data_IF_180711507251
#
_entry.id   IF_180711507251
#
_cell.length_a   1.000
_cell.length_b   1.000
_cell.length_c   1.000
_cell.angle_alpha   90.00
_cell.angle_beta   90.00
_cell.angle_gamma   90.00
#
_symmetry.space_group_name_H-M   'P 1'
#
loop_
_entity.id
_entity.type
_entity.pdbx_description
1 polymer ?
#
# COMPACT_ATOMS: atom_id res chain seq x y z
N UNK A 1 -4.21 8.31 -12.56
CA UNK A 1 -3.65 7.61 -12.62
C UNK A 1 -3.97 6.05 -12.75
N UNK A 2 -3.56 5.14 -13.63
CA UNK A 2 -4.52 3.96 -13.48
C UNK A 2 -4.00 2.81 -12.04
N UNK A 3 -4.85 2.51 -11.35
CA UNK A 3 -5.25 2.28 -9.91
C UNK A 3 -3.85 0.59 -9.74
N UNK A 4 -3.77 0.37 -11.03
CA UNK A 4 -2.42 -0.77 -10.64
C UNK A 4 -1.04 -0.33 -11.74
N UNK A 5 -1.30 0.78 -11.63
CA UNK A 5 0.08 0.93 -12.28
C UNK A 5 1.77 0.67 -11.90
N UNK A 6 1.47 1.09 -10.22
CA UNK A 6 2.73 0.48 -9.36
C UNK A 6 2.69 -0.89 -9.44
N UNK A 7 1.82 -1.74 -9.37
CA UNK A 7 1.83 -3.01 -9.45
C UNK A 7 2.50 -3.76 -10.74
N UNK A 8 1.88 -2.99 -11.69
CA UNK A 8 2.60 -3.09 -13.52
C UNK A 8 3.93 -2.84 -13.68
N UNK A 9 4.12 -2.05 -13.20
CA UNK A 9 6.03 -1.21 -13.24
C UNK A 9 6.76 -2.78 -12.04
N UNK A 10 6.14 -2.98 -11.25
CA UNK A 10 6.72 -3.91 -10.29
C UNK A 10 6.61 -5.56 -10.92
N UNK A 11 5.66 -5.71 -10.92
CA UNK A 11 5.65 -7.04 -11.94
C UNK A 11 6.88 -7.06 -13.38
N UNK A 12 7.03 -5.70 -13.56
CA UNK A 12 8.03 -5.74 -15.16
C UNK A 12 9.40 -5.26 -15.07
N UNK A 13 9.68 -5.26 -13.82
CA UNK A 13 11.34 -4.94 -12.90
C UNK A 13 11.28 -6.11 -12.14
N UNK A 14 10.43 -6.70 -11.73
CA UNK A 14 11.13 -8.18 -10.94
C UNK A 14 11.25 -9.26 -11.96
N UNK A 15 10.56 -9.44 -12.76
CA UNK A 15 10.32 -10.51 -13.81
C UNK A 15 11.69 -10.82 -14.53
N UNK A 16 12.30 -9.77 -14.93
CA UNK A 16 13.27 -9.82 -15.60
C UNK A 16 14.81 -10.04 -14.72
N UNK A 17 14.50 -9.76 -13.41
CA UNK A 17 15.60 -10.23 -12.01
C UNK A 17 15.23 -11.72 -11.84
N UNK A 18 13.99 -11.80 -11.85
CA UNK A 18 13.82 -13.47 -11.51
C UNK A 18 14.00 -13.87 -12.90
N UNK A 19 13.61 -14.28 -13.87
CA UNK A 19 13.94 -14.85 -15.20
C UNK A 19 15.59 -14.68 -15.15
N UNK A 20 16.31 -13.99 -14.87
CA UNK A 20 17.60 -14.14 -14.93
C UNK A 20 18.63 -15.15 -13.98
N UNK A 21 17.87 -15.06 -12.77
CA UNK A 21 18.31 -16.13 -11.87
C UNK A 21 17.92 -17.91 -12.30
N UNK A 22 16.63 -18.19 -12.90
CA UNK A 22 16.04 -19.03 -13.19
C UNK A 22 17.31 -19.52 -14.93
N UNK A 23 17.60 -18.63 -15.17
CA UNK A 23 18.22 -18.75 -16.58
C UNK A 23 20.05 -18.98 -15.81
N UNK A 24 20.55 -18.41 -14.84
CA UNK A 24 21.79 -18.73 -14.36
C UNK A 24 21.79 -20.16 -13.79
N UNK A 25 20.73 -20.38 -12.86
CA UNK A 25 20.26 -21.70 -12.56
C UNK A 25 20.85 -23.06 -13.60
N UNK A 26 20.10 -22.88 -14.56
CA UNK A 26 20.15 -23.77 -15.83
C UNK A 26 21.15 -23.65 -16.46
N UNK A 27 22.01 -22.68 -16.94
CA UNK A 27 23.16 -22.22 -17.23
C UNK A 27 24.54 -23.10 -16.77
N UNK A 28 24.25 -22.94 -15.50
CA UNK A 28 25.26 -24.22 -14.01
C UNK A 28 25.04 -25.10 -14.71
N UNK A 29 23.87 -26.08 -14.71
CA UNK A 29 23.35 -27.69 -15.09
C UNK A 29 23.89 -27.75 -17.04
N UNK A 30 23.55 -26.96 -17.32
CA UNK A 30 23.95 -27.15 -18.70
C UNK A 30 24.85 -27.24 -19.04
N UNK A 31 26.22 -26.73 -18.55
CA UNK A 31 27.85 -26.41 -18.62
C UNK A 31 28.06 -27.80 -17.70
N UNK A 32 27.80 -27.84 -17.12
CA UNK A 32 28.36 -29.05 -16.05
C UNK A 32 28.03 -30.48 -16.91
N UNK A 33 26.37 -30.96 -17.52
CA UNK A 33 26.48 -32.02 -18.21
C UNK A 33 26.95 -31.85 -19.62
N UNK A 34 27.36 -30.62 -20.12
CA UNK A 34 28.15 -30.77 -21.62
C UNK A 34 29.46 -30.80 -21.24
N UNK A 35 30.31 -30.59 -19.74
CA UNK A 35 31.39 -30.87 -19.67
C UNK A 35 31.79 -32.44 -19.24
N UNK A 36 30.92 -32.96 -18.88
CA UNK A 36 30.53 -34.27 -18.47
C UNK A 36 30.28 -34.95 -19.67
N UNK A 37 29.99 -35.00 -20.87
CA UNK A 37 29.57 -35.17 -22.04
C UNK A 37 31.14 -34.94 -22.75
N UNK A 38 31.57 -33.86 -22.75
CA UNK A 38 33.45 -33.58 -23.47
C UNK A 38 33.73 -34.63 -22.59
N UNK A 39 34.20 -34.66 -21.57
CA UNK A 39 35.08 -35.80 -20.99
C UNK A 39 35.24 -36.89 -21.50
N UNK A 40 33.88 -37.69 -21.45
CA UNK A 40 33.38 -38.84 -21.57
C UNK A 40 33.88 -39.24 -23.38
N UNK A 41 33.32 -38.51 -24.02
CA UNK A 41 33.89 -38.48 -25.46
C UNK A 41 35.32 -38.48 -25.85
N UNK A 42 35.86 -37.56 -24.89
CA UNK A 42 37.29 -37.32 -24.67
C UNK A 42 37.97 -38.55 -24.33
N UNK A 43 37.89 -39.25 -23.54
CA UNK A 43 38.60 -40.39 -23.20
C UNK A 43 38.24 -41.90 -23.62
N UNK A 44 36.98 -41.51 -24.64
CA UNK A 44 36.70 -42.51 -25.96
C UNK A 44 37.65 -42.17 -27.00
N UNK A 45 37.88 -41.16 -27.44
CA UNK A 45 38.63 -40.87 -28.58
C UNK A 45 40.18 -41.34 -28.61
N UNK A 46 40.58 -40.95 -27.31
CA UNK A 46 41.90 -41.55 -26.40
C UNK A 46 41.90 -42.87 -26.45
N UNK A 47 40.97 -43.65 -26.15
CA UNK A 47 41.13 -44.90 -25.93
C UNK A 47 41.07 -45.77 -27.33
N UNK A 48 40.39 -45.10 -28.00
CA UNK A 48 40.06 -45.64 -29.80
C UNK A 48 41.39 -45.23 -30.62
N UNK A 49 42.23 -44.30 -30.73
CA UNK A 49 43.25 -43.58 -31.15
C UNK A 49 44.22 -44.45 -31.26
N UNK A 50 44.36 -44.95 -29.64
CA UNK A 50 45.27 -45.81 -29.36
C UNK A 50 45.46 -47.04 -29.53
N UNK A 51 43.92 -47.63 -29.22
CA UNK A 51 43.59 -49.12 -29.60
C UNK A 51 43.83 -49.54 -31.30
N UNK A 52 43.99 -48.40 -32.20
CA UNK A 52 43.88 -48.06 -33.00
C UNK A 52 45.75 -48.38 -33.83
N UNK A 53 46.48 -47.66 -32.43
CA UNK A 53 47.90 -47.94 -32.88
C UNK A 53 48.50 -48.79 -32.63
N UNK A 54 47.60 -49.83 -31.65
CA UNK A 54 47.96 -51.44 -31.34
C UNK A 54 47.56 -52.25 -32.25
N UNK A 55 46.40 -52.42 -32.97
CA UNK A 55 46.20 -52.89 -34.02
C UNK A 55 47.11 -53.12 -34.86
N UNK A 56 47.90 -51.71 -35.56
CA UNK A 56 48.81 -51.50 -36.55
C UNK A 56 50.14 -52.47 -36.99
N UNK A 57 50.06 -53.31 -35.73
CA UNK A 57 51.07 -54.25 -36.15
C UNK A 57 52.23 -54.22 -35.47
N UNK A 58 52.63 -52.51 -35.70
CA UNK A 58 53.96 -52.31 -34.84
C UNK A 58 53.97 -52.42 -33.02
N UNK A 59 54.07 -53.94 -32.73
CA UNK A 59 54.07 -54.54 -31.43
C UNK A 59 55.62 -53.88 -30.71
N UNK A 60 55.38 -53.88 -29.56
CA UNK A 60 56.70 -52.92 -28.38
C UNK A 60 57.76 -54.41 -29.40
N UNK A 61 58.80 -54.18 -29.70
CA UNK A 61 60.00 -54.39 -29.64
C UNK A 61 60.79 -54.68 -28.16
N UNK A 62 61.25 -55.87 -27.95
CA UNK A 62 61.91 -56.11 -26.64
C UNK A 62 62.90 -55.51 -26.32
N UNK A 63 63.51 -55.17 -27.29
CA UNK A 63 65.21 -54.57 -27.13
C UNK A 63 65.08 -53.18 -27.10
N UNK A 64 63.77 -51.87 -26.98
CA UNK A 64 64.37 -50.88 -26.85
C UNK A 64 64.02 -50.02 -25.25
N UNK A 65 64.60 -49.72 -24.57
CA UNK A 65 64.29 -48.54 -23.62
C UNK A 65 63.60 -47.85 -23.85
N UNK A 66 62.22 -48.14 -23.02
CA UNK A 66 61.03 -47.37 -23.24
C UNK A 66 60.87 -46.16 -22.61
N UNK A 67 61.99 -45.25 -22.32
CA UNK A 67 61.80 -43.42 -22.24
C UNK A 67 60.95 -43.01 -23.35
N UNK A 68 61.06 -42.94 -24.51
CA UNK A 68 60.85 -42.07 -25.46
C UNK A 68 60.39 -42.32 -26.38
N UNK A 69 59.14 -43.49 -26.43
CA UNK A 69 58.47 -43.31 -27.94
C UNK A 69 57.34 -42.37 -27.89
N UNK A 70 57.50 -40.98 -28.13
CA UNK A 70 56.88 -40.02 -29.12
C UNK A 70 55.32 -39.99 -28.33
N UNK A 71 54.66 -39.99 -27.59
CA UNK A 71 53.44 -38.91 -26.95
C UNK A 71 53.63 -37.37 -27.16
N UNK A 72 54.85 -36.96 -27.47
CA UNK A 72 55.48 -36.08 -27.45
C UNK A 72 54.86 -34.77 -28.71
N UNK A 73 54.07 -35.39 -29.41
CA UNK A 73 53.76 -34.94 -30.72
C UNK A 73 51.88 -35.51 -30.56
N UNK A 74 51.04 -34.51 -30.77
CA UNK A 74 49.82 -34.55 -30.66
C UNK A 74 48.57 -34.67 -29.43
N UNK A 75 49.58 -33.83 -27.96
CA UNK A 75 48.57 -33.35 -27.43
C UNK A 75 49.44 -31.68 -26.94
N UNK A 76 48.46 -31.19 -27.75
CA UNK A 76 48.45 -29.43 -27.61
C UNK A 76 48.67 -28.83 -25.98
N UNK A 77 48.29 -29.82 -25.74
CA UNK A 77 47.66 -29.35 -24.29
C UNK A 77 48.95 -29.99 -23.01
N UNK A 78 49.29 -28.87 -22.15
CA UNK A 78 50.64 -29.28 -21.05
C UNK A 78 50.29 -30.13 -20.39
N UNK A 79 49.26 -29.92 -19.95
CA UNK A 79 48.53 -31.08 -18.54
C UNK A 79 49.05 -32.49 -19.29
N UNK A 80 48.62 -33.20 -19.63
CA UNK A 80 48.83 -34.58 -20.47
C UNK A 80 50.65 -34.29 -20.25
N UNK A 81 51.13 -33.87 -20.38
CA UNK A 81 52.45 -34.16 -20.59
C UNK A 81 53.34 -34.40 -19.08
N UNK A 82 52.63 -33.90 -18.07
CA UNK A 82 53.23 -34.19 -16.34
C UNK A 82 52.33 -35.19 -15.76
N UNK A 83 51.69 -36.13 -16.52
CA UNK A 83 51.45 -36.75 -16.16
C UNK A 83 50.06 -36.77 -14.87
N UNK A 84 49.89 -35.62 -14.69
CA UNK A 84 48.86 -35.34 -13.46
C UNK A 84 47.50 -35.23 -14.08
N UNK A 85 47.29 -34.47 -15.04
CA UNK A 85 45.92 -34.66 -15.67
C UNK A 85 45.21 -35.74 -16.56
N UNK A 86 46.06 -37.02 -16.47
CA UNK A 86 45.12 -38.21 -16.73
C UNK A 86 46.33 -39.22 -17.63
N UNK A 87 46.22 -40.51 -17.75
CA UNK A 87 46.99 -41.61 -18.70
C UNK A 87 46.46 -42.61 -18.65
N UNK A 88 47.25 -43.72 -19.70
CA UNK A 88 46.90 -44.62 -19.92
C UNK A 88 47.73 -46.18 -19.56
N UNK A 89 46.96 -47.30 -19.19
CA UNK A 89 47.69 -48.62 -18.99
C UNK A 89 47.30 -48.85 -20.25
N UNK A 90 48.51 -50.06 -20.27
CA UNK A 90 48.58 -51.36 -21.01
C UNK A 90 48.03 -52.54 -20.26
N UNK A 91 47.47 -53.24 -20.17
CA UNK A 91 47.30 -54.59 -19.34
C UNK A 91 47.28 -55.69 -20.52
N UNK A 92 47.60 -56.72 -19.48
CA UNK A 92 47.79 -58.30 -19.73
C UNK A 92 46.44 -58.97 -19.67
N UNK A 93 45.80 -59.87 -20.20
CA UNK A 93 44.70 -60.53 -20.03
C UNK A 93 44.55 -60.92 -18.45
N UNK A 94 45.42 -61.11 -17.13
CA UNK A 94 45.77 -61.62 -16.03
C UNK A 94 45.22 -60.01 -15.28
N UNK A 95 45.44 -59.12 -16.07
CA UNK A 95 45.39 -57.54 -15.14
C UNK A 95 47.02 -57.34 -14.84
N UNK A 96 47.95 -57.75 -15.34
CA UNK A 96 49.18 -56.94 -15.16
C UNK A 96 49.58 -55.90 -16.03
N UNK A 97 49.91 -54.49 -15.59
CA UNK A 97 50.53 -53.54 -16.37
C UNK A 97 51.91 -53.90 -17.48
N UNK A 98 51.62 -54.24 -18.44
CA UNK A 98 52.28 -54.64 -19.50
C UNK A 98 52.86 -53.09 -19.85
N UNK A 99 52.63 -51.91 -19.85
CA UNK A 99 52.78 -51.09 -19.87
C UNK A 99 52.42 -49.31 -19.24
N UNK A 100 52.60 -48.40 -19.23
CA UNK A 100 51.90 -47.04 -18.53
C UNK A 100 52.49 -46.10 -19.11
N UNK A 101 51.47 -44.42 -19.49
CA UNK A 101 52.59 -43.23 -19.75
C UNK A 101 52.62 -43.06 -18.23
N UNK A 102 53.85 -42.18 -18.29
CA UNK A 102 54.62 -41.53 -17.63
C UNK A 102 52.99 -41.01 -16.34
N UNK A 103 53.28 -41.51 -15.07
CA UNK A 103 52.10 -40.90 -13.95
C UNK A 103 51.11 -41.38 -13.82
N UNK A 104 50.64 -42.38 -14.79
CA UNK A 104 49.51 -43.39 -15.07
C UNK A 104 49.46 -44.61 -14.03
N UNK A 105 50.13 -45.02 -13.23
CA UNK A 105 50.27 -45.77 -12.06
C UNK A 105 49.76 -45.37 -10.98
N UNK A 106 49.72 -43.98 -10.88
CA UNK A 106 48.97 -43.69 -9.56
C UNK A 106 47.09 -43.71 -9.82
N UNK A 107 46.88 -44.49 -11.10
CA UNK A 107 45.49 -44.58 -11.47
C UNK A 107 44.77 -46.18 -11.39
N UNK A 108 46.03 -46.80 -11.01
CA UNK A 108 45.88 -48.33 -10.93
C UNK A 108 44.51 -48.55 -9.52
N UNK A 109 44.25 -47.40 -8.86
CA UNK A 109 43.68 -47.61 -7.53
C UNK A 109 42.21 -47.64 -8.60
N UNK A 110 41.89 -47.13 -9.70
CA UNK A 110 40.90 -47.26 -10.69
C UNK A 110 40.68 -49.12 -10.70
N UNK A 111 41.39 -49.93 -10.84
CA UNK A 111 40.93 -50.90 -11.04
C UNK A 111 40.51 -51.84 -9.82
N UNK A 112 40.24 -51.45 -8.35
CA UNK A 112 40.17 -52.20 -7.53
C UNK A 112 38.41 -52.16 -7.41
N UNK A 113 37.92 -51.78 -8.30
CA UNK A 113 36.45 -51.89 -7.89
C UNK A 113 35.76 -52.54 -9.41
N UNK A 114 36.51 -53.36 -9.78
CA UNK A 114 35.74 -54.47 -11.09
C UNK A 114 36.57 -53.87 -12.30
N UNK A 115 36.69 -54.70 -13.44
CA UNK A 115 36.83 -54.49 -14.71
C UNK A 115 36.15 -53.69 -15.40
N UNK A 116 36.91 -52.43 -16.27
CA UNK A 116 36.01 -51.48 -16.76
C UNK A 116 35.24 -51.86 -18.23
N UNK A 117 34.06 -51.32 -18.50
CA UNK A 117 33.62 -51.55 -19.68
C UNK A 117 34.36 -51.06 -20.81
N UNK A 118 33.68 -51.07 -22.12
CA UNK A 118 33.63 -50.30 -23.38
C UNK A 118 32.89 -49.02 -23.49
N UNK A 119 32.11 -48.46 -22.02
CA UNK A 119 31.39 -47.46 -21.94
C UNK A 119 32.36 -46.81 -21.19
N UNK A 120 32.28 -45.14 -21.27
CA UNK A 120 33.33 -44.48 -20.05
C UNK A 120 32.71 -44.72 -18.91
N UNK A 121 33.48 -44.68 -17.86
CA UNK A 121 32.51 -44.61 -16.46
C UNK A 121 33.29 -43.41 -15.66
N UNK A 122 32.14 -42.56 -14.48
CA UNK A 122 33.07 -42.08 -14.06
C UNK A 122 33.20 -42.18 -12.86
N UNK A 123 34.10 -42.13 -11.85
CA UNK A 123 34.92 -42.73 -10.63
C UNK A 123 35.64 -41.30 -9.97
N UNK A 124 35.39 -41.54 -9.06
CA UNK A 124 35.58 -40.78 -7.84
C UNK A 124 37.08 -41.29 -7.12
N UNK A 125 37.56 -40.46 -6.66
CA UNK A 125 38.50 -40.89 -5.41
C UNK A 125 37.78 -40.23 -4.07
N UNK A 126 38.76 -40.77 -3.11
CA UNK A 126 39.14 -40.81 -1.68
C UNK A 126 38.84 -39.27 -1.25
N UNK A 127 40.01 -38.50 -2.27
CA UNK A 127 39.18 -36.68 -2.39
C UNK A 127 38.80 -35.75 -3.21
N UNK A 128 37.90 -36.49 -3.80
CA UNK A 128 36.62 -36.06 -4.32
C UNK A 128 36.52 -35.78 -6.10
N UNK A 129 38.09 -35.71 -6.06
CA UNK A 129 38.70 -35.57 -7.15
C UNK A 129 37.79 -36.71 -8.35
N UNK A 130 36.85 -35.79 -9.91
CA UNK A 130 36.19 -36.72 -10.68
C UNK A 130 37.24 -37.77 -11.70
N UNK A 131 37.17 -39.07 -12.36
CA UNK A 131 37.89 -39.17 -13.10
C UNK A 131 36.84 -39.81 -14.29
N UNK A 132 37.07 -40.23 -14.93
CA UNK A 132 36.51 -40.48 -16.62
C UNK A 132 37.85 -41.86 -16.78
N UNK A 133 36.93 -42.76 -16.86
CA UNK A 133 37.74 -44.01 -17.25
C UNK A 133 36.85 -44.93 -18.51
N UNK A 134 37.91 -45.32 -19.43
CA UNK A 134 37.33 -46.74 -20.45
C UNK A 134 38.18 -47.64 -20.39
N UNK A 135 38.10 -49.00 -20.90
CA UNK A 135 38.89 -50.14 -21.60
C UNK A 135 38.14 -50.24 -22.47
N UNK A 136 39.50 -50.44 -23.39
CA UNK A 136 38.93 -51.19 -24.75
C UNK A 136 39.99 -52.61 -24.82
N UNK A 137 39.07 -53.47 -25.38
CA UNK A 137 39.55 -54.68 -25.39
C UNK A 137 41.16 -55.06 -27.23
N UNK A 138 41.82 -55.31 -27.20
CA UNK A 138 42.98 -55.40 -28.41
C UNK A 138 42.66 -56.89 -29.26
N UNK A 139 42.67 -57.37 -30.03
CA UNK A 139 42.65 -58.42 -31.03
C UNK A 139 43.64 -59.27 -30.34
N UNK A 140 44.75 -59.18 -29.92
CA UNK A 140 45.60 -60.23 -28.87
C UNK A 140 45.24 -60.42 -27.54
N UNK A 141 44.02 -59.89 -27.12
CA UNK A 141 43.55 -60.45 -25.77
C UNK A 141 44.03 -59.37 -24.90
N UNK A 142 45.08 -58.23 -24.91
CA UNK A 142 45.35 -57.47 -24.42
C UNK A 142 44.36 -56.09 -23.86
N UNK A 143 44.06 -55.17 -23.06
CA UNK A 143 43.50 -54.02 -22.73
C UNK A 143 44.14 -52.78 -22.67
N UNK A 144 43.30 -51.47 -23.50
CA UNK A 144 43.90 -50.52 -22.90
C UNK A 144 42.92 -50.06 -22.06
N UNK A 145 43.42 -49.67 -20.66
CA UNK A 145 42.56 -48.53 -20.08
C UNK A 145 43.01 -47.02 -19.98
N UNK A 146 42.11 -46.20 -20.36
CA UNK A 146 42.08 -44.54 -20.68
C UNK A 146 41.44 -44.03 -19.21
N UNK A 147 42.40 -43.06 -18.71
CA UNK A 147 41.81 -42.58 -17.80
C UNK A 147 42.28 -40.93 -17.81
N UNK A 148 41.18 -39.98 -17.77
CA UNK A 148 40.87 -38.47 -17.60
C UNK A 148 40.59 -38.15 -16.38
N UNK A 149 41.36 -37.24 -15.11
CA UNK A 149 41.06 -36.58 -14.13
C UNK A 149 40.25 -35.01 -14.92
N UNK A 150 38.64 -35.10 -14.57
CA UNK A 150 37.72 -33.64 -14.85
C UNK A 150 38.41 -32.79 -14.36
N UNK A 151 39.03 -33.22 -12.80
CA UNK A 151 39.39 -31.89 -11.91
C UNK A 151 40.22 -31.67 -12.31
N UNK A 152 42.03 -32.32 -12.88
CA UNK A 152 42.92 -31.26 -13.43
C UNK A 152 42.68 -30.78 -15.28
N UNK A 153 42.43 -31.32 -15.48
CA UNK A 153 41.95 -31.29 -17.02
C UNK A 153 41.35 -30.11 -17.12
N UNK A 154 40.34 -29.89 -16.72
CA UNK A 154 39.46 -28.74 -16.92
C UNK A 154 39.20 -27.90 -15.57
N UNK A 155 40.18 -27.86 -14.53
CA UNK A 155 40.13 -26.58 -13.36
C UNK A 155 40.11 -25.27 -13.44
N UNK A 156 41.05 -25.03 -14.87
CA UNK A 156 41.16 -23.20 -15.04
C UNK A 156 39.95 -23.06 -15.83
N UNK A 157 39.73 -23.59 -16.95
CA UNK A 157 38.52 -23.11 -17.41
C UNK A 157 37.26 -23.42 -16.58
N UNK A 158 36.97 -24.75 -15.78
CA UNK A 158 35.65 -24.28 -15.01
C UNK A 158 35.72 -23.25 -13.93
N UNK A 159 36.60 -23.30 -13.38
CA UNK A 159 36.64 -22.44 -12.01
C UNK A 159 36.41 -21.12 -12.51
N UNK A 160 37.13 -19.89 -13.87
CA UNK A 160 36.38 -19.35 -14.41
C UNK A 160 34.60 -19.21 -14.67
N UNK A 161 34.35 -20.24 -15.10
CA UNK A 161 33.06 -19.87 -15.86
C UNK A 161 32.46 -20.12 -14.58
N UNK A 162 32.11 -21.24 -13.53
CA UNK A 162 31.82 -20.98 -12.57
C UNK A 162 31.44 -20.19 -11.54
N UNK A 163 32.89 -19.15 -11.38
CA UNK A 163 32.61 -18.00 -10.92
C UNK A 163 31.80 -17.00 -11.20
N UNK A 164 31.61 -16.61 -12.69
CA UNK A 164 30.80 -15.80 -13.61
C UNK A 164 29.54 -16.34 -12.90
N UNK A 165 29.13 -17.54 -13.11
CA UNK A 165 27.70 -17.82 -12.75
C UNK A 165 27.47 -17.72 -11.62
N UNK A 166 28.25 -17.70 -10.49
CA UNK A 166 27.86 -17.89 -9.02
C UNK A 166 27.78 -16.17 -8.88
N UNK A 167 28.83 -15.42 -9.42
CA UNK A 167 28.56 -14.14 -9.45
C UNK A 167 27.27 -13.13 -9.87
N UNK A 168 26.74 -14.12 -10.64
CA UNK A 168 25.81 -13.29 -11.75
C UNK A 168 24.20 -13.98 -10.94
N UNK A 169 24.52 -15.03 -10.14
CA UNK A 169 23.32 -15.54 -9.27
C UNK A 169 23.08 -14.66 -7.79
N UNK A 170 24.95 -14.35 -7.61
CA UNK A 170 24.28 -13.60 -6.06
C UNK A 170 24.15 -11.93 -6.30
N UNK A 171 24.33 -11.54 -7.42
CA UNK A 171 24.27 -10.21 -8.00
C UNK A 171 22.25 -10.30 -8.26
N UNK A 172 21.83 -11.21 -9.29
CA UNK A 172 20.42 -11.77 -9.78
C UNK A 172 19.73 -11.50 -8.04
N UNK A 173 20.03 -12.65 -6.87
CA UNK A 173 19.57 -12.54 -5.77
C UNK A 173 19.27 -11.49 -5.16
N UNK A 174 20.86 -10.36 -4.96
CA UNK A 174 20.60 -9.45 -4.07
C UNK A 174 19.65 -8.37 -4.93
N UNK A 175 19.59 -8.41 -6.09
CA UNK A 175 18.61 -7.26 -6.47
C UNK A 175 17.01 -7.43 -6.30
N UNK A 176 17.01 -9.07 -6.72
CA UNK A 176 15.35 -9.48 -6.33
C UNK A 176 14.85 -9.45 -5.00
N UNK A 177 15.82 -9.83 -3.94
CA UNK A 177 16.06 -9.12 -2.42
C UNK A 177 15.58 -7.46 -2.08
N UNK A 178 16.13 -6.92 -3.23
CA UNK A 178 16.45 -5.74 -2.61
C UNK A 178 14.75 -5.28 -2.96
N UNK A 179 14.44 -5.62 -4.37
CA UNK A 179 13.28 -5.21 -4.83
C UNK A 179 12.43 -5.42 -3.92
N UNK A 180 12.14 -6.90 -3.36
CA UNK A 180 10.96 -7.40 -2.45
C UNK A 180 11.24 -6.51 -0.89
N UNK A 181 12.24 -6.11 -0.78
CA UNK A 181 12.27 -5.18 0.07
C UNK A 181 11.76 -3.96 0.36
N UNK A 182 12.20 -3.24 -0.88
CA UNK A 182 11.42 -2.06 -1.50
C UNK A 182 9.71 -1.98 -1.69
N UNK A 183 9.62 -3.32 -2.19
CA UNK A 183 8.08 -3.09 -2.59
C UNK A 183 7.17 -3.30 -1.13
N UNK A 184 7.94 -4.15 -0.02
CA UNK A 184 7.38 -4.30 1.39
C UNK A 184 7.23 -2.96 2.28
N UNK A 185 8.48 -2.29 1.76
CA UNK A 185 8.36 -1.34 2.93
C UNK A 185 8.22 0.87 2.32
N UNK A 186 8.23 0.42 1.23
CA UNK A 186 8.25 2.03 0.00
C UNK A 186 6.73 1.73 -0.26
N UNK A 187 6.76 0.63 -1.20
CA UNK A 187 5.63 0.96 -2.26
C UNK A 187 3.82 0.25 -1.94
N UNK A 188 3.92 -0.14 -0.52
CA UNK A 188 3.02 -1.23 -0.65
C UNK A 188 2.29 -0.25 0.66
N UNK A 189 3.00 0.61 1.51
CA UNK A 189 2.77 1.33 2.99
C UNK A 189 2.04 2.48 1.86
N UNK A 190 2.99 2.89 0.72
CA UNK A 190 2.70 4.38 0.23
C UNK A 190 1.21 3.95 -0.72
N UNK A 191 0.62 3.32 -1.52
CA UNK A 191 -0.28 2.98 -1.72
C UNK A 191 -1.49 2.83 -0.88
N UNK A 192 -1.22 2.15 0.85
CA UNK A 192 -2.06 2.52 1.52
C UNK A 192 -2.58 3.60 2.43
N UNK A 193 -1.72 4.34 2.37
CA UNK A 193 -1.78 6.34 2.34
C UNK A 193 -2.36 6.09 1.24
N UNK A 194 -2.16 6.45 0.25
CA UNK A 194 -3.23 6.92 -1.14
C UNK A 194 -4.59 6.28 -1.03
N UNK A 195 -4.73 5.11 -0.42
CA UNK A 195 -5.78 4.40 -0.57
C UNK A 195 -6.72 4.86 0.41
N UNK A 196 -6.25 5.20 1.45
CA UNK A 196 -7.25 5.90 2.87
C UNK A 196 -7.63 7.23 2.66
N UNK A 197 -6.58 8.14 2.13
CA UNK A 197 -7.01 9.92 2.11
C UNK A 197 -7.96 10.47 1.68
N UNK A 198 -8.56 9.57 0.44
CA UNK A 198 -10.28 9.83 0.10
C UNK A 198 -11.29 9.24 0.71
N UNK A 199 -10.71 8.20 1.83
CA UNK A 199 -11.48 7.62 3.10
C UNK A 199 -11.83 8.48 4.44
N UNK A 200 -10.94 9.70 4.33
CA UNK A 200 -11.01 10.55 5.49
C UNK A 200 -12.00 11.74 5.28
N UNK A 201 -12.98 11.74 5.98
CA UNK A 201 -13.82 12.63 6.04
C UNK A 201 -13.21 14.09 6.66
N UNK A 202 -12.93 15.20 5.93
CA UNK A 202 -12.23 16.07 6.29
C UNK A 202 -13.33 17.01 7.31
N UNK A 203 -13.12 17.56 8.35
CA UNK A 203 -14.12 17.87 9.35
C UNK A 203 -14.64 17.45 10.02
N UNK A 204 -14.72 15.89 9.87
CA UNK A 204 -15.38 14.79 11.41
C UNK A 204 -13.90 13.74 11.71
N UNK A 205 -13.30 13.63 10.72
CA UNK A 205 -12.34 12.68 11.54
C UNK A 205 -11.33 13.42 12.14
N UNK A 206 -10.75 13.01 13.74
CA UNK A 206 -9.87 13.55 14.57
C UNK A 206 -8.69 12.68 13.82
N UNK A 207 -7.44 13.07 13.95
CA UNK A 207 -6.31 12.63 13.56
C UNK A 207 -6.24 11.14 12.82
N UNK A 208 -6.37 11.01 11.79
CA UNK A 208 -6.42 9.81 11.16
C UNK A 208 -4.62 8.85 10.72
N UNK A 209 -4.96 7.49 11.72
CA UNK A 209 -3.54 6.91 11.17
C UNK A 209 -3.55 6.25 10.17
N UNK A 210 -2.60 7.33 9.21
CA UNK A 210 -2.41 6.33 7.98
C UNK A 210 -1.38 5.61 7.73
N UNK A 211 0.34 5.72 8.61
CA UNK A 211 1.66 4.86 8.47
C UNK A 211 1.75 4.65 9.85
N UNK A 212 2.47 3.45 10.00
CA UNK A 212 2.93 3.28 11.49
C UNK A 212 4.09 2.25 11.36
N UNK A 213 4.73 2.28 9.86
CA UNK A 213 5.82 1.89 9.79
C UNK A 213 7.04 1.92 10.08
N UNK A 214 8.55 1.56 9.78
CA UNK A 214 9.53 1.77 10.27
C UNK A 214 10.21 2.90 9.39
N UNK A 215 9.96 3.63 7.75
CA UNK A 215 10.31 4.02 7.70
C UNK A 215 9.49 6.13 8.28
N UNK A 216 10.63 6.62 8.62
CA UNK A 216 10.33 8.10 8.68
C UNK A 216 9.77 9.45 8.32
N UNK A 217 10.02 9.42 6.87
CA UNK A 217 9.53 10.29 6.23
C UNK A 217 7.98 9.81 5.83
N UNK A 218 7.53 9.08 5.67
CA UNK A 218 5.96 8.36 5.68
C UNK A 218 5.54 8.17 7.06
N UNK A 219 6.33 8.11 7.73
CA UNK A 219 5.76 8.37 9.29
C UNK A 219 5.64 10.04 9.85
N UNK A 220 6.63 10.81 9.35
CA UNK A 220 6.07 12.23 9.03
C UNK A 220 5.07 12.97 8.11
N UNK A 221 4.93 12.48 6.77
CA UNK A 221 3.94 12.68 5.67
C UNK A 221 2.56 12.23 6.50
N UNK A 222 2.21 11.14 7.29
CA UNK A 222 1.09 10.85 8.01
C UNK A 222 0.94 11.47 9.07
N UNK A 223 1.66 12.12 9.81
CA UNK A 223 1.68 13.18 10.97
C UNK A 223 1.06 14.25 10.44
N UNK A 224 1.71 14.73 9.79
CA UNK A 224 1.49 16.31 8.68
C UNK A 224 -0.18 16.21 8.35
N UNK A 225 -0.68 14.56 8.06
CA UNK A 225 -2.20 14.74 7.55
C UNK A 225 -2.75 14.60 8.62
N UNK A 226 -2.40 14.38 9.55
CA UNK A 226 -3.18 13.72 11.47
C UNK A 226 -3.43 15.32 11.58
N UNK A 227 -2.11 15.79 11.61
CA UNK A 227 -2.57 17.28 11.95
C UNK A 227 -3.62 18.39 11.22
N UNK A 228 -3.29 17.98 9.81
CA UNK A 228 -4.54 18.75 9.31
C UNK A 228 -5.82 18.38 8.81
N UNK A 229 -6.08 17.16 9.24
CA UNK A 229 -7.23 16.46 9.56
C UNK A 229 -7.70 17.23 11.31
N UNK A 230 -6.78 17.13 12.05
CA UNK A 230 -7.02 17.96 13.13
C UNK A 230 -7.39 19.14 13.27
N UNK A 231 -6.56 20.17 12.92
CA UNK A 231 -7.51 21.94 12.33
C UNK A 231 -8.51 21.46 11.71
N UNK A 232 -8.49 21.01 10.66
CA UNK A 232 -9.92 20.82 10.00
C UNK A 232 -11.12 20.64 11.09
N UNK A 233 -11.20 19.58 11.72
CA UNK A 233 -12.28 19.13 12.84
C UNK A 233 -12.31 20.33 13.42
N UNK A 234 -11.32 20.99 14.27
CA UNK A 234 -11.22 21.93 15.16
C UNK A 234 -12.01 23.05 14.60
N UNK A 235 -11.34 23.27 13.20
CA UNK A 235 -12.41 24.69 13.02
C UNK A 235 -13.35 24.35 12.66
N UNK A 236 -14.23 23.17 12.08
CA UNK A 236 -15.97 22.73 11.65
C UNK A 236 -16.37 22.55 13.30
N UNK A 237 -15.53 22.32 14.27
CA UNK A 237 -16.45 22.29 15.41
C UNK A 237 -16.46 23.90 16.06
N UNK A 238 -15.47 24.75 15.99
CA UNK A 238 -15.66 26.07 16.66
C UNK A 238 -16.72 26.56 15.61
N UNK A 239 -16.59 26.30 14.28
CA UNK A 239 -17.82 27.44 13.98
C UNK A 239 -18.96 26.93 13.96
N UNK A 240 -19.05 25.37 14.41
CA UNK A 240 -20.98 24.94 14.95
C UNK A 240 -21.11 25.62 16.26
N UNK A 241 -19.82 25.62 16.91
CA UNK A 241 -20.18 26.30 18.30
C UNK A 241 -20.08 27.93 18.07
N UNK A 242 -19.44 28.57 17.42
CA UNK A 242 -19.88 29.92 17.07
C UNK A 242 -21.15 30.69 16.42
N UNK A 243 -21.89 29.69 15.42
CA UNK A 243 -23.21 29.62 15.12
C UNK A 243 -24.11 29.30 15.99
N UNK A 244 -23.91 28.23 17.17
CA UNK A 244 -24.82 28.12 18.44
C UNK A 244 -24.73 29.60 19.40
N UNK A 245 -23.59 29.84 19.13
CA UNK A 245 -23.64 30.86 20.52
C UNK A 245 -24.04 32.73 20.11
N UNK A 246 -24.00 32.35 18.27
CA UNK A 246 -24.53 33.63 18.02
C UNK A 246 -26.21 33.61 17.97
N UNK A 247 -26.65 32.20 17.87
CA UNK A 247 -27.81 32.34 18.03
C UNK A 247 -28.28 32.56 19.12
N UNK A 248 -27.54 32.08 20.33
CA UNK A 248 -28.08 32.38 21.83
C UNK A 248 -28.03 33.42 22.01
N UNK A 249 -26.53 34.11 21.62
CA UNK A 249 -26.42 35.94 22.06
C UNK A 249 -28.05 36.71 21.23
N UNK A 250 -28.19 36.34 20.24
CA UNK A 250 -29.51 36.62 19.34
C UNK A 250 -30.44 36.79 20.23
N UNK A 251 -30.71 35.65 20.52
CA UNK A 251 -32.13 35.23 21.19
C UNK A 251 -32.46 35.79 22.76
N UNK A 252 -31.39 35.76 23.40
CA UNK A 252 -30.87 36.62 24.22
C UNK A 252 -31.48 37.83 23.92
N UNK A 253 -31.07 38.57 23.31
CA UNK A 253 -30.84 40.20 23.07
C UNK A 253 -32.22 40.23 22.63
N UNK A 254 -32.81 39.74 21.91
CA UNK A 254 -34.69 39.90 21.67
C UNK A 254 -35.30 40.03 22.84
N UNK A 255 -34.82 38.51 24.11
CA UNK A 255 -35.88 38.74 25.09
C UNK A 255 -35.70 39.89 25.96
N UNK A 256 -34.33 40.12 25.63
CA UNK A 256 -33.94 41.73 26.73
C UNK A 256 -34.54 42.93 26.20
N UNK A 257 -34.61 42.96 24.85
CA UNK A 257 -35.12 44.18 24.24
C UNK A 257 -36.86 44.35 24.46
N UNK A 258 -37.44 42.95 24.27
CA UNK A 258 -39.04 42.53 24.82
C UNK A 258 -38.99 43.05 25.77
N UNK A 259 -38.44 42.79 27.15
CA UNK A 259 -38.52 43.45 28.30
C UNK A 259 -38.09 45.03 28.88
N UNK A 260 -37.31 45.62 28.25
CA UNK A 260 -37.31 46.95 27.91
C UNK A 260 -38.45 47.70 27.33
N UNK A 261 -38.85 46.65 25.88
CA UNK A 261 -40.06 47.71 25.58
C UNK A 261 -41.43 47.58 26.53
N UNK A 262 -41.17 46.34 27.01
CA UNK A 262 -42.64 45.93 27.75
C UNK A 262 -42.34 47.22 28.82
N UNK A 263 -41.58 46.89 30.08
CA UNK A 263 -41.61 47.78 31.21
C UNK A 263 -41.53 49.05 31.09
N UNK A 264 -41.06 49.90 30.11
CA UNK A 264 -40.80 51.05 29.52
C UNK A 264 -41.93 51.67 28.91
N UNK A 265 -42.13 51.58 27.35
CA UNK A 265 -42.49 52.10 26.51
C UNK A 265 -44.24 51.48 26.93
N UNK A 266 -44.24 50.42 26.93
CA UNK A 266 -45.71 49.86 27.07
C UNK A 266 -46.35 50.06 28.18
N UNK A 267 -45.90 50.28 29.19
CA UNK A 267 -46.34 50.93 30.82
C UNK A 267 -46.77 52.27 31.38
N UNK A 268 -45.81 53.15 30.02
CA UNK A 268 -46.28 54.26 29.81
C UNK A 268 -47.31 54.93 29.16
N UNK A 269 -47.72 54.15 27.99
CA UNK A 269 -48.54 54.25 26.95
C UNK A 269 -49.73 53.57 27.50
N UNK A 270 -50.05 53.21 28.50
CA UNK A 270 -51.19 52.66 29.18
C UNK A 270 -51.48 52.98 30.31
N UNK A 271 -50.46 53.98 31.13
CA UNK A 271 -50.66 55.09 32.41
C UNK A 271 -51.36 56.26 31.44
N UNK A 272 -50.42 56.44 30.27
CA UNK A 272 -51.07 57.68 29.39
C UNK A 272 -52.73 57.48 29.10
N UNK A 273 -53.33 56.62 28.69
CA UNK A 273 -54.79 56.01 28.56
C UNK A 273 -55.20 56.01 29.74
N UNK A 274 -55.40 55.51 30.81
CA UNK A 274 -55.72 55.64 32.29
C UNK A 274 -55.75 57.49 32.32
N UNK A 275 -54.89 58.14 32.96
CA UNK A 275 -54.85 59.61 32.31
C UNK A 275 -55.89 60.33 31.74
N UNK A 276 -55.66 59.77 30.49
CA UNK A 276 -56.55 60.65 29.90
C UNK A 276 -58.26 60.45 29.72
N UNK A 277 -58.52 58.61 30.50
CA UNK A 277 -59.90 58.51 30.62
C UNK A 277 -59.84 59.40 31.77
N UNK A 278 -59.56 59.21 33.01
CA UNK A 278 -59.90 59.98 34.00
C UNK A 278 -59.85 61.38 33.85
N UNK A 279 -59.26 62.44 32.88
CA UNK A 279 -58.96 63.83 32.45
C UNK A 279 -60.52 63.65 31.72
N UNK A 280 -61.00 62.84 31.18
CA UNK A 280 -62.13 62.90 30.08
C UNK A 280 -63.60 62.92 31.30
N UNK A 281 -63.13 61.84 32.18
CA UNK A 281 -64.34 62.05 33.64
C UNK A 281 -64.42 63.31 33.88
N UNK A 282 -63.28 63.84 34.61
CA UNK A 282 -63.24 64.57 34.97
C UNK A 282 -63.74 66.16 34.29
N UNK A 283 -63.40 66.35 32.88
CA UNK A 283 -63.95 67.39 31.92
C UNK A 283 -65.27 67.13 31.51
N UNK A 284 -65.96 66.15 31.89
CA UNK A 284 -67.51 66.34 31.08
C UNK A 284 -68.43 67.56 31.32
N UNK A 285 -67.89 68.07 32.13
CA UNK A 285 -68.85 69.17 32.06
C UNK A 285 -68.35 70.10 31.76
N UNK A 286 -66.85 70.38 30.77
CA UNK A 286 -66.56 71.90 30.15
C UNK A 286 -66.74 71.43 28.79
N UNK A 287 -67.82 71.22 28.17
CA UNK A 287 -67.58 71.40 26.75
C UNK A 287 -67.17 70.29 25.72
N UNK A 288 -67.60 70.85 24.41
CA UNK A 288 -67.94 69.40 23.49
C UNK A 288 -66.50 68.99 22.99
N UNK A 289 -65.36 69.65 22.47
CA UNK A 289 -64.13 70.16 21.72
C UNK A 289 -63.04 69.38 22.98
N UNK A 290 -63.28 69.85 24.02
CA UNK A 290 -62.45 69.02 25.20
C UNK A 290 -62.63 67.43 25.27
N UNK A 291 -63.54 67.04 24.81
CA UNK A 291 -63.84 65.54 25.27
C UNK A 291 -63.25 65.00 23.63
N UNK A 292 -63.37 65.40 22.30
CA UNK A 292 -63.08 65.36 21.10
C UNK A 292 -61.74 65.45 21.11
N UNK A 293 -60.70 65.68 21.50
CA UNK A 293 -59.73 66.10 21.91
C UNK A 293 -59.11 64.86 22.57
N UNK A 294 -59.73 64.77 23.59
CA UNK A 294 -58.99 63.37 24.63
C UNK A 294 -59.31 62.13 23.99
N UNK A 295 -60.32 61.81 23.19
CA UNK A 295 -60.91 60.88 22.82
C UNK A 295 -59.63 60.39 21.79
N UNK A 296 -59.57 61.40 20.85
CA UNK A 296 -58.59 61.53 20.04
C UNK A 296 -57.24 61.31 20.63
N UNK A 297 -56.82 61.48 21.96
CA UNK A 297 -55.15 61.36 22.20
C UNK A 297 -55.64 59.79 22.84
N UNK A 298 -56.48 59.45 23.26
CA UNK A 298 -56.69 57.90 23.70
C UNK A 298 -56.22 57.11 22.54
N UNK A 299 -57.07 56.80 21.72
CA UNK A 299 -56.97 56.17 20.36
C UNK A 299 -55.46 56.23 20.40
N UNK A 300 -55.30 57.23 19.97
CA UNK A 300 -53.55 57.30 18.98
C UNK A 300 -52.87 56.68 20.05
N UNK A 301 -52.60 56.90 21.48
CA UNK A 301 -51.98 56.25 22.84
C UNK A 301 -52.33 54.56 22.88
N UNK A 302 -53.41 54.20 22.29
CA UNK A 302 -54.49 52.61 22.58
C UNK A 302 -53.01 52.30 21.07
N UNK A 303 -53.56 53.08 20.31
CA UNK A 303 -53.01 52.27 18.98
C UNK A 303 -51.38 52.30 19.17
N UNK A 304 -50.32 53.10 19.61
CA UNK A 304 -49.40 52.98 20.09
C UNK A 304 -48.85 51.86 21.34
N UNK A 305 -50.10 51.61 21.85
CA UNK A 305 -49.56 50.61 22.90
C UNK A 305 -49.96 49.23 21.89
N UNK A 306 -50.61 49.27 21.23
CA UNK A 306 -51.27 47.82 20.57
C UNK A 306 -49.88 47.59 19.58
N UNK A 307 -49.15 48.93 18.68
CA UNK A 307 -47.98 48.53 17.91
C UNK A 307 -46.88 48.06 18.70
N UNK A 308 -46.50 48.60 19.96
CA UNK A 308 -45.52 47.67 20.82
C UNK A 308 -45.62 46.72 21.85
N UNK A 309 -46.97 46.16 21.82
CA UNK A 309 -47.45 44.61 22.28
C UNK A 309 -46.95 44.15 21.38
N UNK A 310 -47.14 44.23 19.85
CA UNK A 310 -47.01 43.81 18.75
C UNK A 310 -45.76 43.22 18.57
N UNK A 311 -44.80 43.99 18.59
CA UNK A 311 -42.91 43.91 18.18
C UNK A 311 -42.70 43.38 20.00
N UNK A 312 -43.06 43.14 21.16
CA UNK A 312 -42.87 42.46 22.24
C UNK A 312 -43.18 41.30 21.60
N UNK A 313 -44.38 41.18 21.26
CA UNK A 313 -44.52 39.60 20.79
C UNK A 313 -43.71 38.57 19.80
N UNK A 314 -43.83 39.65 18.90
CA UNK A 314 -42.22 39.48 17.63
C UNK A 314 -40.97 39.14 18.05
N UNK A 315 -40.46 39.78 18.91
CA UNK A 315 -39.46 39.66 20.02
C UNK A 315 -39.15 37.96 20.91
N UNK A 316 -40.15 38.15 21.79
CA UNK A 316 -40.52 37.47 22.43
C UNK A 316 -42.18 36.97 22.70
N UNK A 317 -41.72 35.51 22.27
CA UNK A 317 -43.30 35.15 21.09
C UNK A 317 -43.79 34.78 23.13
N UNK A 318 -44.89 34.74 23.54
CA UNK A 318 -45.19 34.34 24.67
C UNK A 318 -45.85 32.74 24.94
N UNK A 319 -46.47 32.17 23.58
CA UNK A 319 -47.55 31.50 23.30
C UNK A 319 -46.05 30.26 22.77
N UNK A 320 -44.94 30.44 22.96
CA UNK A 320 -44.05 29.32 22.92
C UNK A 320 -44.34 28.46 24.15
N UNK A 321 -44.57 28.63 25.13
CA UNK A 321 -44.69 28.23 26.52
C UNK A 321 -46.08 27.13 26.90
N UNK A 322 -47.10 27.44 25.51
CA UNK A 322 -48.02 26.59 25.45
C UNK A 322 -48.15 25.59 24.49
N UNK A 323 -46.75 25.04 23.98
CA UNK A 323 -46.36 23.72 23.13
C UNK A 323 -46.36 24.55 21.57
N UNK A 324 -45.66 23.41 20.84
CA UNK A 324 -45.37 23.63 19.60
C UNK A 324 -46.60 23.84 19.26
N UNK A 325 -48.10 23.21 18.90
CA UNK A 325 -48.63 23.06 18.06
C UNK A 325 -50.07 24.34 18.27
N UNK A 326 -49.99 25.05 19.60
CA UNK A 326 -50.52 25.98 19.94
C UNK A 326 -49.58 27.27 19.51
N UNK A 327 -48.37 27.39 19.49
CA UNK A 327 -47.45 28.12 18.99
C UNK A 327 -47.43 28.80 17.54
N UNK A 328 -47.49 27.69 16.66
CA UNK A 328 -47.79 28.09 15.62
C UNK A 328 -49.01 28.25 14.81
N UNK A 329 -49.74 27.56 15.48
CA UNK A 329 -51.74 28.09 15.06
C UNK A 329 -51.65 29.72 15.52
N UNK A 330 -50.85 30.02 16.43
CA UNK A 330 -51.10 31.12 16.88
C UNK A 330 -50.21 32.17 16.01
N UNK A 331 -48.87 32.13 15.23
CA UNK A 331 -48.33 32.69 14.58
C UNK A 331 -49.10 32.16 13.16
N UNK A 332 -49.44 31.51 12.55
CA UNK A 332 -50.11 31.68 11.38
C UNK A 332 -51.98 32.11 11.80
N UNK A 333 -52.65 32.54 12.82
CA UNK A 333 -53.53 33.26 13.03
C UNK A 333 -53.26 34.64 12.78
N UNK A 334 -51.74 35.20 13.23
CA UNK A 334 -51.46 36.37 13.34
C UNK A 334 -50.57 36.84 11.87
N UNK A 335 -50.08 36.07 11.15
CA UNK A 335 -49.81 36.33 9.49
C UNK A 335 -51.07 36.26 8.82
N UNK A 336 -52.48 35.27 9.28
CA UNK A 336 -53.31 35.60 8.65
C UNK A 336 -54.28 37.11 8.66
N UNK A 337 -53.95 37.48 10.07
CA UNK A 337 -54.89 38.87 10.12
C UNK A 337 -53.77 39.65 9.55
N UNK A 338 -52.88 39.83 9.42
CA UNK A 338 -51.49 40.81 8.95
C UNK A 338 -51.92 41.39 7.43
N UNK A 339 -51.95 39.98 6.43
CA UNK A 339 -52.56 39.82 5.41
C UNK A 339 -54.11 39.34 4.64
N UNK A 340 -54.86 40.23 4.46
CA UNK A 340 -56.40 39.85 4.54
C UNK A 340 -56.33 38.90 3.41
N UNK A 341 -55.85 38.13 2.72
CA UNK A 341 -55.70 37.43 1.51
C UNK A 341 -55.37 36.00 1.80
N UNK A 342 -54.24 36.15 3.23
CA UNK A 342 -53.51 34.77 3.20
C UNK A 342 -54.45 33.91 4.06
N UNK A 343 -54.25 32.83 3.92
CA UNK A 343 -54.72 31.86 4.51
C UNK A 343 -53.39 30.83 5.09
N UNK A 344 -53.42 30.28 6.65
CA UNK A 344 -52.46 30.02 6.91
C UNK A 344 -52.87 28.38 7.51
N UNK A 345 -52.31 27.37 7.15
CA UNK A 345 -53.62 26.28 7.87
C UNK A 345 -52.23 25.75 8.65
N UNK A 346 -52.66 25.44 9.97
CA UNK A 346 -51.42 24.36 10.59
C UNK A 346 -51.87 22.85 11.21
N UNK A 347 -51.22 21.84 10.35
CA UNK A 347 -51.41 20.44 10.92
C UNK A 347 -50.58 20.33 11.85
N UNK A 348 -50.28 20.31 13.10
CA UNK A 348 -49.59 19.44 14.29
C UNK A 348 -49.85 18.12 14.95
N UNK A 349 -49.19 17.52 15.50
CA UNK A 349 -49.28 16.32 16.71
C UNK A 349 -49.71 16.96 17.75
N UNK A 350 -50.46 16.85 18.85
CA UNK A 350 -50.46 17.21 20.03
C UNK A 350 -49.18 16.18 20.94
N UNK A 351 -48.68 15.13 20.83
CA UNK A 351 -47.43 14.73 21.14
C UNK A 351 -45.93 15.80 21.28
N UNK A 352 -46.24 16.51 20.45
CA UNK A 352 -45.07 17.80 19.89
C UNK A 352 -45.21 19.02 21.42
N UNK A 353 -46.35 18.89 21.91
CA UNK A 353 -46.30 20.02 22.49
C UNK A 353 -45.36 19.71 24.27
N UNK A 354 -45.18 18.53 24.26
CA UNK A 354 -43.75 18.10 25.42
C UNK A 354 -42.64 18.58 24.98
N UNK A 355 -42.46 19.16 23.81
CA UNK A 355 -40.87 19.52 23.29
C UNK A 355 -40.21 20.43 24.38
N UNK A 356 -39.29 20.61 25.03
CA UNK A 356 -38.55 21.76 25.64
C UNK A 356 -38.73 22.64 24.96
N UNK A 357 -38.95 24.03 25.84
CA UNK A 357 -39.33 25.21 24.95
C UNK A 357 -38.20 26.41 24.66
N UNK A 358 -36.75 25.87 24.68
CA UNK A 358 -35.91 26.21 23.51
C UNK A 358 -35.65 25.39 21.91
N UNK A 359 -36.34 24.27 21.86
CA UNK A 359 -36.41 23.53 20.59
C UNK A 359 -38.24 23.96 20.09
N UNK A 360 -38.93 24.26 20.81
CA UNK A 360 -40.42 24.56 20.32
C UNK A 360 -40.32 26.46 20.38
N UNK A 361 -39.29 26.75 20.43
CA UNK A 361 -38.48 28.57 19.99
C UNK A 361 -37.81 28.39 18.60
N UNK A 362 -37.07 27.37 18.64
CA UNK A 362 -36.04 27.42 17.34
C UNK A 362 -37.17 26.53 16.43
N UNK A 363 -37.99 26.16 16.24
CA UNK A 363 -39.21 25.65 15.57
C UNK A 363 -40.20 26.74 15.01
N UNK A 364 -41.04 27.55 16.05
CA UNK A 364 -41.24 28.58 15.52
C UNK A 364 -40.59 29.91 14.83
N UNK A 365 -38.72 30.02 15.23
CA UNK A 365 -38.01 30.76 14.68
C UNK A 365 -38.04 30.33 12.98
N UNK A 366 -37.82 29.31 12.99
CA UNK A 366 -38.01 28.55 11.50
C UNK A 366 -39.27 28.92 10.89
N UNK A 367 -39.91 28.65 11.38
CA UNK A 367 -41.76 28.51 11.10
C UNK A 367 -41.76 30.36 10.59
N UNK A 368 -41.28 31.23 11.46
CA UNK A 368 -41.62 32.47 11.15
C UNK A 368 -40.58 32.75 9.76
N UNK A 369 -39.58 32.59 9.82
CA UNK A 369 -38.23 32.95 8.81
C UNK A 369 -39.00 32.43 7.36
N UNK A 370 -39.76 31.12 7.52
CA UNK A 370 -39.74 30.57 6.66
C UNK A 370 -41.31 30.98 5.86
N UNK A 371 -42.19 30.97 6.48
CA UNK A 371 -43.63 31.82 6.37
C UNK A 371 -43.54 32.97 5.81
N UNK A 372 -42.67 34.20 6.41
CA UNK A 372 -41.85 35.19 6.15
C UNK A 372 -41.77 35.34 4.81
N UNK A 373 -40.63 34.41 4.48
CA UNK A 373 -39.78 34.20 3.07
C UNK A 373 -41.10 33.43 2.01
N UNK A 374 -42.14 33.41 2.20
CA UNK A 374 -43.21 32.94 1.53
C UNK A 374 -44.23 33.66 0.99
N UNK A 375 -44.41 34.86 1.81
CA UNK A 375 -45.26 35.79 1.85
C UNK A 375 -44.89 36.69 0.96
#
# INVERSE_FOLDING_TARGET
MRKNFLLFLMIVVTLPAAALLVVSVHSYRAQEEAMDSMMRSYVLDLAETYAEIGRSGRGPSRHRPMGQMRFRMMSMDQALKMGEAGGMLYLAPDGRTLAASPGAEKFLFLMRDGPFDEEPRRVLDDEGNVYYAVSRELDDGNRILAVVSRTVLIAPLAGIWKFWIMAAMIASSAVFIGMLLLWKYLAAPLRGIVEKIPRISWGRDRNPVLYSGPIYELGSLSEVIGDLAGEAFDKEELKRQYVTDMVRVEEQARRHLARELHDGPLQASVAAIKRIQLAGEVLKNNGADSAEHLATAEEAVQAAAGEIRDYCDELSPSWVRLGLASALQENADRLSKAYESLAVEVEADEELDSLPEEQVLALVRIFQEAASNAV
#
